data_IF_662490797975
#
_entry.id   IF_662490797975
#
_cell.length_a   1.000
_cell.length_b   1.000
_cell.length_c   1.000
_cell.angle_alpha   90.00
_cell.angle_beta   90.00
_cell.angle_gamma   90.00
#
_symmetry.space_group_name_H-M   'P 1'
#
loop_
_entity.id
_entity.type
_entity.pdbx_description
1 polymer ?
#
# COMPACT_ATOMS: atom_id res chain seq x y z
N UNK A 1 21.41 -21.02 8.28
CA UNK A 1 20.93 -20.19 7.68
C UNK A 1 19.50 -19.98 8.19
N UNK A 2 19.11 -18.59 8.82
CA UNK A 2 17.88 -18.13 8.83
C UNK A 2 16.87 -17.79 8.08
N UNK A 3 15.91 -19.00 8.19
CA UNK A 3 14.99 -19.11 7.54
C UNK A 3 14.09 -17.43 7.17
N UNK A 4 13.23 -16.92 6.62
CA UNK A 4 12.58 -15.24 6.61
C UNK A 4 11.81 -15.52 7.94
N UNK A 5 11.32 -14.86 8.75
CA UNK A 5 10.80 -15.37 9.49
C UNK A 5 9.36 -14.95 9.70
N UNK A 6 8.68 -16.06 10.11
CA UNK A 6 7.41 -16.08 9.75
C UNK A 6 6.32 -15.52 10.49
N UNK A 7 5.00 -14.84 10.13
CA UNK A 7 3.83 -14.93 11.06
C UNK A 7 2.95 -15.96 10.18
N UNK A 8 2.52 -16.68 11.56
CA UNK A 8 1.18 -17.67 11.55
C UNK A 8 0.06 -16.62 11.79
N UNK A 9 -0.87 -16.22 10.86
CA UNK A 9 -2.36 -15.88 11.24
C UNK A 9 -3.29 -15.94 12.15
N UNK A 10 -2.84 -17.13 12.21
CA UNK A 10 -3.99 -18.70 12.81
C UNK A 10 -3.48 -18.22 14.24
N UNK A 11 -2.13 -18.18 14.33
CA UNK A 11 -1.26 -18.75 15.66
C UNK A 11 -1.78 -17.13 16.32
N UNK A 12 -1.58 -15.46 15.41
CA UNK A 12 -2.06 -14.31 16.12
C UNK A 12 -3.43 -14.45 16.24
N UNK A 13 -4.29 -14.87 15.82
CA UNK A 13 -5.69 -14.40 15.59
C UNK A 13 -5.96 -15.30 17.21
N UNK A 14 -5.46 -15.85 17.52
CA UNK A 14 -6.17 -16.94 18.51
C UNK A 14 -5.59 -16.50 19.39
N UNK A 15 -4.46 -15.27 19.71
CA UNK A 15 -4.18 -14.79 21.17
C UNK A 15 -5.10 -13.82 21.49
N UNK A 16 -6.27 -13.03 20.33
CA UNK A 16 -7.03 -12.01 20.25
C UNK A 16 -8.08 -12.20 21.85
N UNK A 17 -8.90 -11.82 22.20
CA UNK A 17 -9.93 -11.68 22.79
C UNK A 17 -10.89 -11.58 22.12
N UNK A 18 -12.22 -12.32 22.54
CA UNK A 18 -13.37 -12.41 21.57
C UNK A 18 -13.92 -10.99 21.28
N UNK A 19 -13.87 -10.09 21.96
CA UNK A 19 -14.10 -8.78 21.36
C UNK A 19 -13.39 -8.24 20.32
N UNK A 20 -12.07 -8.18 20.22
CA UNK A 20 -11.06 -7.98 19.31
C UNK A 20 -11.34 -8.92 18.02
N UNK A 21 -11.78 -9.91 17.93
CA UNK A 21 -11.96 -10.92 16.79
C UNK A 21 -13.35 -10.89 16.05
N UNK A 22 -14.03 -10.16 17.07
CA UNK A 22 -15.30 -9.61 16.97
C UNK A 22 -15.07 -8.79 15.84
N UNK A 23 -14.90 -7.65 16.25
CA UNK A 23 -14.58 -5.97 16.02
C UNK A 23 -13.94 -6.51 14.03
N UNK A 24 -12.54 -6.54 14.75
CA UNK A 24 -11.45 -7.51 13.44
C UNK A 24 -11.97 -7.99 12.34
N UNK A 25 -12.88 -9.17 13.10
CA UNK A 25 -13.54 -9.99 11.71
C UNK A 25 -14.79 -9.23 11.22
N UNK A 26 -15.53 -8.16 11.83
CA UNK A 26 -16.64 -7.44 11.05
C UNK A 26 -15.78 -6.60 9.83
N UNK A 27 -14.69 -5.82 10.18
CA UNK A 27 -14.84 -4.79 9.54
C UNK A 27 -13.76 -5.55 8.28
N UNK A 28 -13.04 -6.66 8.53
CA UNK A 28 -12.56 -7.85 7.26
C UNK A 28 -13.87 -8.77 6.60
N UNK A 29 -15.00 -8.45 6.98
CA UNK A 29 -16.20 -8.68 6.60
C UNK A 29 -16.76 -8.02 5.39
N UNK A 30 -16.68 -6.67 6.04
CA UNK A 30 -17.39 -5.56 5.17
C UNK A 30 -16.49 -5.36 4.31
N UNK A 31 -15.15 -5.03 4.24
CA UNK A 31 -13.77 -4.88 3.08
C UNK A 31 -14.27 -5.97 2.01
N UNK A 32 -14.43 -7.14 2.13
CA UNK A 32 -14.63 -8.59 1.41
C UNK A 32 -15.93 -8.24 0.27
N UNK A 33 -17.03 -7.71 1.20
CA UNK A 33 -18.37 -7.60 0.94
C UNK A 33 -18.11 -6.06 -0.39
N UNK A 34 -17.41 -5.03 -0.24
CA UNK A 34 -16.96 -3.61 -0.70
C UNK A 34 -16.38 -3.93 -1.93
N UNK A 35 -15.33 -5.36 -2.29
CA UNK A 35 -14.64 -6.01 -3.30
C UNK A 35 -15.46 -6.39 -3.89
N UNK A 36 -16.43 -7.05 -3.69
CA UNK A 36 -17.28 -8.09 -3.96
C UNK A 36 -18.62 -7.41 -5.04
N UNK A 37 -18.87 -6.81 -4.29
CA UNK A 37 -19.57 -5.61 -4.93
C UNK A 37 -19.04 -4.73 -5.85
N UNK A 38 -17.56 -4.51 -5.88
CA UNK A 38 -17.18 -3.59 -7.28
C UNK A 38 -16.65 -4.41 -8.31
N UNK A 39 -16.46 -5.86 -7.92
CA UNK A 39 -16.28 -7.41 -9.09
C UNK A 39 -17.74 -7.37 -9.83
N UNK A 40 -18.54 -7.41 -8.91
CA UNK A 40 -20.12 -7.73 -9.73
C UNK A 40 -20.30 -6.55 -10.33
N UNK A 41 -20.39 -4.79 -10.08
CA UNK A 41 -20.20 -3.78 -11.26
C UNK A 41 -19.49 -3.85 -12.31
N UNK A 42 -18.14 -4.23 -11.94
CA UNK A 42 -17.25 -4.33 -12.97
C UNK A 42 -18.18 -5.65 -14.03
N UNK A 43 -18.43 -6.75 -13.81
CA UNK A 43 -19.10 -7.58 -14.67
C UNK A 43 -20.10 -7.25 -15.28
N UNK A 44 -21.33 -6.47 -14.94
CA UNK A 44 -22.61 -5.81 -15.03
C UNK A 44 -22.57 -5.13 -15.98
N UNK A 45 -21.14 -4.25 -15.69
CA UNK A 45 -20.49 -3.01 -17.23
C UNK A 45 -20.32 -3.57 -18.20
N UNK A 46 -20.21 -4.71 -18.39
CA UNK A 46 -20.21 -5.06 -19.87
C UNK A 46 -21.21 -5.42 -20.23
N UNK A 47 -21.28 -5.05 -21.67
CA UNK A 47 -22.46 -4.30 -22.68
C UNK A 47 -23.39 -5.72 -22.93
N UNK A 48 -24.62 -5.06 -22.68
CA UNK A 48 -25.66 -6.29 -22.48
C UNK A 48 -26.97 -5.41 -22.74
N UNK A 49 -27.55 -6.19 -24.13
CA UNK A 49 -28.45 -5.41 -24.73
C UNK A 49 -29.57 -4.77 -23.70
N UNK A 50 -29.56 -3.26 -23.99
CA UNK A 50 -31.22 -2.84 -22.86
C UNK A 50 -31.28 -2.61 -21.48
N UNK A 51 -30.85 -3.42 -21.11
CA UNK A 51 -30.80 -3.28 -19.17
C UNK A 51 -29.70 -2.25 -18.74
N UNK A 52 -29.20 -0.93 -19.40
CA UNK A 52 -28.11 -0.38 -19.61
C UNK A 52 -28.33 0.83 -18.18
N UNK A 53 -29.58 1.72 -18.60
CA UNK A 53 -29.27 2.96 -17.74
C UNK A 53 -29.38 3.14 -16.32
N UNK A 54 -30.70 2.73 -15.64
CA UNK A 54 -30.61 2.62 -14.32
C UNK A 54 -29.63 1.52 -13.68
N UNK A 55 -28.97 0.48 -13.92
CA UNK A 55 -27.84 -0.30 -13.83
C UNK A 55 -26.89 1.06 -13.72
N UNK A 56 -26.39 1.69 -15.21
CA UNK A 56 -25.31 2.32 -15.11
C UNK A 56 -25.43 3.41 -14.08
N UNK A 57 -26.60 4.04 -13.50
CA UNK A 57 -26.43 5.44 -12.80
C UNK A 57 -26.31 4.76 -11.11
N UNK A 58 -27.40 3.34 -11.11
CA UNK A 58 -26.69 2.50 -9.75
C UNK A 58 -25.35 2.49 -9.36
N UNK A 59 -24.87 1.55 -10.82
CA UNK A 59 -23.05 1.61 -10.69
C UNK A 59 -21.87 2.23 -10.59
N UNK A 60 -22.18 3.62 -10.85
CA UNK A 60 -21.37 4.85 -10.68
C UNK A 60 -21.29 5.13 -9.07
N UNK A 61 -22.57 5.48 -8.70
CA UNK A 61 -22.73 5.54 -6.91
C UNK A 61 -21.96 4.66 -6.56
N UNK A 62 -22.60 2.94 -6.57
CA UNK A 62 -22.05 1.95 -5.90
C UNK A 62 -20.09 2.03 -6.51
N UNK A 63 -20.04 2.22 -7.64
CA UNK A 63 -18.36 2.28 -7.86
C UNK A 63 -17.29 3.34 -6.94
N UNK A 64 -18.14 4.62 -6.79
CA UNK A 64 -17.78 5.61 -5.51
C UNK A 64 -17.17 5.41 -4.08
N UNK A 65 -18.83 4.64 -3.56
CA UNK A 65 -18.98 3.84 -2.64
C UNK A 65 -18.53 2.89 -2.27
N UNK A 66 -17.49 2.16 -3.43
CA UNK A 66 -17.04 0.93 -2.62
C UNK A 66 -15.23 1.08 -2.97
N UNK A 67 -14.99 2.11 -3.57
CA UNK A 67 -13.63 2.72 -3.59
C UNK A 67 -13.38 3.42 -2.31
N UNK A 68 -14.21 4.60 -1.76
CA UNK A 68 -13.97 4.94 -0.33
C UNK A 68 -13.88 4.10 0.61
N UNK A 69 -14.80 2.80 0.63
CA UNK A 69 -14.88 1.98 1.36
C UNK A 69 -13.92 1.14 1.65
N UNK A 70 -13.00 0.88 0.33
CA UNK A 70 -11.95 0.05 0.64
C UNK A 70 -10.82 0.76 1.00
N UNK A 71 -10.53 2.31 0.82
CA UNK A 71 -9.47 2.20 1.44
C UNK A 71 -9.67 2.88 2.75
N UNK A 72 -11.05 3.28 3.19
CA UNK A 72 -11.21 3.43 4.83
C UNK A 72 -10.91 2.11 5.44
N UNK A 73 -11.71 1.14 4.84
CA UNK A 73 -11.93 -0.52 5.53
C UNK A 73 -10.39 -0.90 5.18
N UNK A 74 -9.72 -0.98 4.35
CA UNK A 74 -8.02 -1.12 4.43
C UNK A 74 -7.66 -0.45 5.87
N UNK A 75 -7.48 0.79 5.72
CA UNK A 75 -6.95 1.42 7.07
C UNK A 75 -7.49 1.45 8.84
N UNK A 76 -9.00 1.14 8.56
CA UNK A 76 -9.82 0.54 9.75
C UNK A 76 -9.40 -0.76 10.15
N UNK A 77 -9.12 -1.70 9.56
CA UNK A 77 -8.75 -3.17 9.58
C UNK A 77 -7.00 -3.02 9.71
N UNK A 78 -6.00 -2.26 9.64
CA UNK A 78 -4.60 -2.38 10.07
C UNK A 78 -4.78 -1.49 10.98
N UNK A 79 -5.61 -0.97 11.60
CA UNK A 79 -5.26 0.12 12.68
C UNK A 79 -5.91 -0.85 14.30
N UNK A 80 -7.19 -1.56 13.46
CA UNK A 80 -7.51 -2.45 14.80
C UNK A 80 -6.27 -3.77 14.91
N UNK A 81 -6.03 -4.16 14.25
CA UNK A 81 -4.85 -5.09 14.00
C UNK A 81 -3.93 -4.84 14.84
N UNK A 82 -3.61 -3.52 14.68
CA UNK A 82 -1.94 -2.81 15.31
C UNK A 82 -2.42 -3.02 16.74
N UNK A 83 -3.41 -2.38 16.59
CA UNK A 83 -3.63 -1.85 18.14
C UNK A 83 -3.91 -3.34 19.06
N UNK A 84 -4.08 -4.23 18.50
CA UNK A 84 -4.45 -5.68 19.28
C UNK A 84 -3.78 -6.61 19.31
N UNK A 85 -2.51 -6.33 18.38
CA UNK A 85 -1.39 -7.54 18.75
C UNK A 85 -0.29 -6.67 19.15
N UNK A 86 0.50 -7.31 19.79
CA UNK A 86 1.91 -6.89 20.04
C UNK A 86 2.81 -6.77 18.94
N UNK A 87 3.77 -5.86 18.90
CA UNK A 87 4.46 -5.32 18.21
C UNK A 87 5.64 -6.62 17.26
N UNK A 88 5.81 -7.45 18.49
CA UNK A 88 6.57 -8.34 18.28
C UNK A 88 6.11 -9.41 17.27
N UNK A 89 4.42 -9.69 17.21
CA UNK A 89 4.12 -10.51 16.00
C UNK A 89 4.70 -10.32 14.75
N UNK A 90 4.79 -9.24 14.22
CA UNK A 90 5.00 -8.50 13.23
C UNK A 90 6.94 -8.48 12.70
N UNK A 91 7.37 -8.35 14.12
CA UNK A 91 8.89 -7.95 13.55
C UNK A 91 9.97 -9.23 14.61
N UNK A 92 10.64 -9.49 14.26
CA UNK A 92 11.87 -10.23 14.61
C UNK A 92 12.84 -9.54 14.11
N UNK A 93 13.15 -8.34 15.40
CA UNK A 93 14.61 -7.48 15.90
C UNK A 93 13.68 -6.37 14.71
N UNK A 94 14.52 -5.95 13.70
CA UNK A 94 14.79 -5.20 12.88
C UNK A 94 14.45 -6.07 11.46
N UNK A 95 13.74 -7.19 11.38
CA UNK A 95 13.19 -7.81 10.13
C UNK A 95 11.57 -8.01 10.27
N UNK A 96 11.16 -7.43 9.65
CA UNK A 96 9.86 -7.62 9.50
C UNK A 96 9.34 -9.14 8.86
N UNK A 97 8.36 -10.05 10.05
CA UNK A 97 7.87 -10.91 9.04
C UNK A 97 7.04 -11.34 8.52
N UNK A 98 6.78 -12.13 7.20
CA UNK A 98 6.47 -12.57 6.14
C UNK A 98 5.09 -13.48 6.65
N UNK A 99 4.09 -13.24 5.98
CA UNK A 99 2.67 -13.97 6.34
C UNK A 99 3.05 -15.79 5.79
N UNK A 100 2.64 -16.56 6.33
CA UNK A 100 2.89 -17.79 6.72
C UNK A 100 2.27 -18.27 5.43
N UNK A 101 1.27 -17.84 4.80
CA UNK A 101 0.19 -17.69 3.87
C UNK A 101 0.84 -18.43 2.52
N UNK A 102 2.04 -17.01 2.64
CA UNK A 102 2.68 -16.81 1.17
C UNK A 102 3.15 -18.10 0.62
N UNK A 103 3.33 -18.79 1.30
CA UNK A 103 4.39 -19.95 0.96
C UNK A 103 5.73 -19.72 1.06
N UNK A 104 6.66 -20.28 0.42
CA UNK A 104 7.97 -20.58 -0.19
C UNK A 104 7.91 -18.93 -0.58
N UNK A 105 9.23 -18.25 -0.17
CA UNK A 105 9.62 -16.61 -0.50
C UNK A 105 10.81 -16.89 -0.99
N UNK A 106 11.48 -16.60 -1.76
CA UNK A 106 13.24 -16.47 -1.91
C UNK A 106 13.81 -15.61 -1.31
N UNK A 107 14.88 -16.11 -0.03
CA UNK A 107 15.56 -14.88 0.41
C UNK A 107 15.99 -13.94 -0.04
N UNK A 108 16.67 -13.75 -1.09
CA UNK A 108 17.57 -13.12 -2.34
C UNK A 108 16.76 -12.30 -3.17
N UNK A 109 16.17 -12.66 -3.92
CA UNK A 109 15.20 -12.31 -4.88
C UNK A 109 13.45 -11.90 -4.25
N UNK A 110 13.32 -12.12 -3.43
CA UNK A 110 11.33 -11.92 -3.31
C UNK A 110 10.57 -13.28 -3.52
N UNK A 111 11.04 -13.92 -4.76
CA UNK A 111 10.14 -14.53 -5.91
C UNK A 111 9.47 -15.52 -4.99
N UNK A 112 7.94 -15.72 -5.40
CA UNK A 112 7.07 -16.82 -5.13
C UNK A 112 7.16 -17.82 -5.71
N UNK A 113 6.02 -18.87 -5.38
CA UNK A 113 5.27 -19.94 -6.37
C UNK A 113 4.45 -19.31 -7.24
N UNK A 114 3.88 -17.64 -6.89
CA UNK A 114 3.14 -16.95 -8.26
C UNK A 114 3.70 -16.29 -8.92
N UNK A 115 4.96 -15.55 -8.20
CA UNK A 115 5.45 -14.69 -9.17
C UNK A 115 7.06 -15.03 -9.22
N UNK A 116 7.58 -16.06 -10.06
CA UNK A 116 8.49 -16.17 -10.32
C UNK A 116 10.21 -15.62 -10.59
N UNK A 117 11.15 -16.20 -11.32
CA UNK A 117 11.92 -14.82 -11.40
C UNK A 117 12.16 -14.92 -13.16
N UNK A 118 12.20 -14.28 -13.87
CA UNK A 118 12.14 -13.70 -15.60
C UNK A 118 13.50 -14.49 -15.70
N UNK A 119 12.87 -15.21 -16.73
CA UNK A 119 13.00 -16.72 -17.58
C UNK A 119 12.90 -17.96 -16.48
N UNK A 120 11.77 -17.88 -15.49
CA UNK A 120 11.53 -18.71 -14.92
C UNK A 120 12.61 -19.52 -14.06
N UNK A 121 11.82 -19.91 -12.64
CA UNK A 121 12.93 -20.41 -11.65
C UNK A 121 12.21 -22.13 -10.47
N UNK A 122 12.69 -22.97 -10.23
CA UNK A 122 12.34 -23.59 -9.02
C UNK A 122 12.71 -23.50 -7.78
N UNK A 123 12.36 -24.35 -6.92
CA UNK A 123 12.94 -24.21 -5.75
C UNK A 123 14.42 -24.84 -5.29
N UNK A 124 15.14 -24.61 -4.80
CA UNK A 124 16.54 -25.31 -4.79
C UNK A 124 16.54 -25.60 -3.15
N UNK A 125 16.15 -24.72 -2.75
CA UNK A 125 16.16 -25.00 -0.91
C UNK A 125 14.66 -24.15 -0.23
N UNK A 126 14.37 -24.42 0.65
CA UNK A 126 13.01 -23.97 1.37
C UNK A 126 12.50 -22.29 1.17
N UNK A 127 13.92 -21.34 1.56
CA UNK A 127 13.91 -20.24 1.15
C UNK A 127 14.83 -19.72 -0.06
N UNK A 128 15.10 -20.58 -1.06
CA UNK A 128 15.99 -19.96 -1.90
C UNK A 128 15.79 -20.82 -3.07
N UNK A 129 15.34 -19.74 -4.29
CA UNK A 129 15.62 -20.43 -6.08
C UNK A 129 16.87 -20.83 -6.26
N UNK A 130 16.13 -21.41 -8.08
CA UNK A 130 17.72 -21.91 -8.32
C UNK A 130 18.20 -21.03 -9.17
N UNK A 131 17.68 -20.06 -9.76
CA UNK A 131 18.05 -18.79 -10.28
C UNK A 131 18.93 -17.83 -9.39
N UNK A 132 18.84 -18.20 -8.07
CA UNK A 132 19.32 -17.64 -7.11
C UNK A 132 20.33 -18.37 -6.56
N UNK A 133 20.64 -19.59 -6.67
CA UNK A 133 22.12 -20.56 -6.36
C UNK A 133 23.47 -19.53 -7.15
N UNK A 134 23.40 -19.89 -7.93
CA UNK A 134 24.75 -19.43 -8.62
C UNK A 134 25.32 -17.61 -8.33
N UNK A 135 24.66 -16.93 -7.68
CA UNK A 135 25.18 -15.91 -7.07
C UNK A 135 25.62 -14.45 -8.06
N UNK A 136 24.44 -14.02 -8.50
CA UNK A 136 24.64 -12.53 -8.56
C UNK A 136 23.36 -12.51 -7.93
N UNK A 137 23.28 -11.27 -7.09
CA UNK A 137 22.45 -10.81 -6.65
C UNK A 137 21.48 -9.67 -7.39
N UNK A 138 20.11 -10.00 -8.02
CA UNK A 138 19.28 -9.83 -9.06
C UNK A 138 18.90 -8.29 -8.08
N UNK A 139 19.22 -7.49 -7.89
CA UNK A 139 18.80 -6.44 -7.11
C UNK A 139 17.61 -5.86 -7.49
N UNK A 140 16.09 -6.33 -7.62
CA UNK A 140 14.62 -6.33 -7.63
C UNK A 140 14.53 -5.09 -6.63
N UNK A 141 14.54 -3.87 -7.71
CA UNK A 141 13.88 -2.38 -7.68
C UNK A 141 12.02 -2.45 -7.50
N UNK A 142 11.33 -2.66 -6.51
CA UNK A 142 9.81 -2.72 -6.56
C UNK A 142 9.40 -1.51 -7.50
N UNK A 143 8.52 -1.14 -8.70
CA UNK A 143 7.77 -0.12 -9.69
C UNK A 143 7.08 0.09 -8.33
N UNK A 144 6.66 -0.45 -7.50
CA UNK A 144 5.23 0.30 -6.14
C UNK A 144 5.87 1.09 -5.17
N UNK A 145 7.25 0.90 -5.04
CA UNK A 145 7.86 1.64 -3.74
C UNK A 145 7.54 3.48 -4.93
N UNK A 146 7.55 3.30 -6.10
CA UNK A 146 7.57 4.79 -6.38
C UNK A 146 5.92 5.38 -6.58
N UNK A 147 5.42 4.69 -6.24
CA UNK A 147 3.73 4.73 -6.64
C UNK A 147 2.50 5.65 -5.00
N UNK A 148 3.01 5.60 -4.28
CA UNK A 148 2.81 6.02 -3.25
C UNK A 148 2.67 7.48 -2.67
N UNK A 149 1.97 8.61 -3.97
CA UNK A 149 1.65 9.87 -3.58
C UNK A 149 0.05 10.29 -3.72
N UNK A 150 -0.65 10.81 -2.71
CA UNK A 150 -1.81 10.74 -2.88
C UNK A 150 -1.96 12.88 -3.53
N UNK A 151 -2.95 13.21 -4.00
CA UNK A 151 -3.43 14.16 -4.79
C UNK A 151 -3.47 15.49 -3.68
N UNK A 152 -2.07 16.10 -3.17
CA UNK A 152 -1.90 17.15 -2.70
C UNK A 152 -0.71 18.27 -3.03
N UNK A 153 -0.89 19.31 -3.00
CA UNK A 153 0.23 20.56 -3.50
C UNK A 153 1.72 19.96 -3.01
N UNK A 154 2.83 19.71 -4.30
CA UNK A 154 3.96 19.83 -4.32
C UNK A 154 4.86 20.14 -2.96
N UNK A 155 5.70 19.53 -2.75
CA UNK A 155 6.97 19.35 -1.42
C UNK A 155 7.67 20.69 -1.94
N UNK A 156 7.79 21.51 -0.90
CA UNK A 156 9.13 22.61 -1.39
C UNK A 156 10.81 22.66 -0.42
N UNK A 157 11.71 22.25 -1.16
CA UNK A 157 13.30 22.63 -0.66
C UNK A 157 12.78 23.81 0.60
N UNK A 158 14.32 24.32 1.25
CA UNK A 158 14.63 24.50 2.57
C UNK A 158 13.92 26.42 1.69
N UNK A 159 13.95 26.76 0.46
CA UNK A 159 14.02 27.70 -0.41
C UNK A 159 12.87 28.20 -1.21
N UNK A 160 11.99 26.99 -0.53
CA UNK A 160 10.28 27.33 -1.17
C UNK A 160 10.75 26.65 -2.89
N UNK A 161 11.29 26.00 -2.94
CA UNK A 161 11.60 25.04 -4.37
C UNK A 161 10.47 24.44 -4.79
N UNK A 162 9.87 23.74 -5.84
CA UNK A 162 9.31 22.32 -6.00
C UNK A 162 9.96 21.69 -5.98
N UNK A 163 9.81 20.29 -5.16
CA UNK A 163 11.09 19.13 -5.55
C UNK A 163 10.47 18.21 -6.26
N UNK A 164 10.75 17.63 -7.45
CA UNK A 164 10.45 16.66 -8.29
C UNK A 164 10.89 15.23 -8.30
N UNK A 165 10.23 14.15 -8.37
CA UNK A 165 10.84 12.79 -7.95
C UNK A 165 11.10 11.95 -9.59
N UNK A 166 11.79 11.37 -10.13
CA UNK A 166 11.52 10.23 -11.61
C UNK A 166 10.48 8.95 -10.61
N UNK A 167 9.65 8.69 -11.53
CA UNK A 167 8.64 7.87 -10.57
C UNK A 167 9.16 6.40 -11.43
N UNK A 168 10.43 6.70 -11.88
CA UNK A 168 11.19 5.36 -12.50
C UNK A 168 12.36 4.75 -11.63
N UNK A 169 12.92 5.69 -10.77
CA UNK A 169 13.95 5.66 -9.97
C UNK A 169 14.12 6.01 -8.45
N UNK A 170 13.35 7.05 -8.19
CA UNK A 170 13.38 8.07 -6.82
C UNK A 170 14.33 8.90 -6.99
N UNK A 171 14.89 9.57 -8.07
CA UNK A 171 15.42 10.16 -7.79
C UNK A 171 14.69 11.81 -8.09
N UNK A 172 15.66 12.56 -7.06
CA UNK A 172 15.01 13.82 -6.94
C UNK A 172 16.00 14.70 -7.24
N UNK A 173 14.97 16.04 -7.75
CA UNK A 173 15.48 17.23 -8.25
C UNK A 173 14.99 18.79 -8.15
N UNK A 174 15.35 19.76 -8.19
CA UNK A 174 14.45 21.04 -7.71
C UNK A 174 14.34 21.42 -9.55
N UNK A 175 15.12 21.07 -10.66
CA UNK A 175 15.26 21.39 -12.32
C UNK A 175 14.70 20.33 -12.61
N UNK A 176 13.85 19.83 -12.85
CA UNK A 176 13.72 18.48 -14.03
C UNK A 176 13.99 18.61 -15.23
N UNK A 177 14.19 19.98 -15.39
CA UNK A 177 14.58 20.44 -16.66
C UNK A 177 16.01 20.09 -17.54
N UNK A 178 16.81 20.66 -16.36
CA UNK A 178 18.09 20.13 -16.59
C UNK A 178 18.93 19.08 -16.63
N UNK A 179 17.94 18.15 -15.55
CA UNK A 179 18.17 16.80 -15.67
C UNK A 179 18.01 15.55 -16.72
N UNK A 180 16.71 16.21 -17.01
CA UNK A 180 16.50 15.80 -18.76
C UNK A 180 17.64 16.05 -19.56
N UNK A 181 18.34 17.23 -19.64
CA UNK A 181 19.38 18.08 -20.71
C UNK A 181 20.40 16.96 -20.41
N UNK A 182 20.82 16.64 -19.35
CA UNK A 182 22.09 15.80 -18.62
C UNK A 182 21.92 14.63 -19.33
N UNK A 183 20.42 14.04 -19.23
CA UNK A 183 20.45 12.57 -19.42
C UNK A 183 20.44 12.54 -21.08
N UNK A 184 20.26 13.37 -21.73
CA UNK A 184 19.62 13.22 -23.27
C UNK A 184 21.27 13.36 -23.45
N UNK A 185 22.41 14.58 -22.79
CA UNK A 185 23.60 14.53 -23.21
C UNK A 185 24.24 13.03 -23.08
N UNK A 186 24.29 12.49 -22.28
CA UNK A 186 25.05 11.52 -21.12
C UNK A 186 24.87 10.07 -22.29
N UNK A 187 23.75 10.34 -23.72
CA UNK A 187 23.77 8.99 -24.38
C UNK A 187 22.73 7.84 -24.09
N UNK A 188 21.31 7.81 -22.92
CA UNK A 188 20.30 7.31 -22.89
C UNK A 188 21.37 5.44 -21.70
N UNK A 189 22.20 6.23 -20.59
CA UNK A 189 22.81 5.19 -19.78
C UNK A 189 21.33 5.21 -18.34
N UNK A 190 20.27 5.77 -18.43
CA UNK A 190 19.76 6.43 -17.30
C UNK A 190 18.11 5.89 -17.89
N UNK A 191 17.24 4.92 -17.14
CA UNK A 191 16.25 4.43 -16.91
C UNK A 191 15.14 5.62 -17.41
N UNK A 192 15.07 6.71 -17.54
CA UNK A 192 13.94 7.76 -17.52
C UNK A 192 14.28 8.68 -18.55
N UNK A 193 14.36 8.41 -19.64
CA UNK A 193 14.14 9.38 -21.09
C UNK A 193 12.87 10.24 -21.73
N UNK A 194 12.14 9.36 -20.76
CA UNK A 194 10.38 10.14 -21.82
C UNK A 194 9.18 9.39 -20.23
N UNK A 195 9.70 9.62 -18.96
CA UNK A 195 8.56 8.79 -17.94
C UNK A 195 8.98 9.79 -17.07
N UNK A 196 7.71 10.73 -16.83
CA UNK A 196 7.43 11.57 -15.54
C UNK A 196 8.23 11.93 -14.13
N UNK A 197 8.76 12.92 -14.39
CA UNK A 197 8.55 14.00 -13.39
C UNK A 197 7.85 14.15 -12.10
N UNK A 198 7.89 13.88 -11.51
CA UNK A 198 6.31 13.91 -10.81
C UNK A 198 6.64 15.10 -9.65
N UNK A 199 5.82 16.14 -9.00
CA UNK A 199 6.09 17.10 -7.85
C UNK A 199 6.60 16.18 -6.55
N UNK A 200 7.43 16.12 -6.10
CA UNK A 200 7.65 15.32 -4.44
C UNK A 200 6.76 15.74 -3.43
N UNK A 201 5.81 15.15 -2.85
CA UNK A 201 5.22 16.04 -1.97
C UNK A 201 5.72 15.22 -0.33
N UNK A 202 5.31 16.47 0.77
CA UNK A 202 5.67 15.92 1.85
C UNK A 202 4.26 15.17 3.25
N UNK A 203 4.99 14.20 3.46
CA UNK A 203 3.95 13.75 4.66
C UNK A 203 3.91 14.30 5.38
N UNK A 204 2.83 15.45 5.96
CA UNK A 204 2.83 15.74 7.07
C UNK A 204 2.10 14.93 8.22
N UNK A 205 3.05 14.08 8.92
CA UNK A 205 2.01 13.16 10.02
C UNK A 205 1.47 13.97 11.09
N UNK A 206 0.22 14.52 10.82
CA UNK A 206 -0.60 15.25 12.09
C UNK A 206 -0.34 14.18 13.28
N UNK A 207 0.53 14.50 14.14
CA UNK A 207 0.50 14.10 15.55
C UNK A 207 -0.93 14.86 15.91
N UNK A 208 -2.17 14.97 16.00
CA UNK A 208 -3.47 15.41 16.34
C UNK A 208 -2.62 15.73 18.17
N UNK A 209 -2.30 16.90 18.35
CA UNK A 209 -2.72 17.88 20.06
C UNK A 209 -4.07 17.08 19.98
N UNK A 210 -3.99 16.71 21.67
CA UNK A 210 -5.57 16.21 22.11
C UNK A 210 -6.18 17.59 22.11
N UNK A 211 -7.29 17.58 21.56
CA UNK A 211 -8.43 18.32 21.18
C UNK A 211 -9.09 17.91 23.09
N UNK A 212 -9.05 19.11 23.82
CA UNK A 212 -9.47 19.49 24.90
C UNK A 212 -10.98 19.79 24.31
N UNK A 213 -12.18 18.54 24.91
CA UNK A 213 -13.15 19.01 24.91
C UNK A 213 -13.56 20.11 26.20
N UNK A 214 -14.23 20.84 25.94
CA UNK A 214 -14.37 22.08 26.96
C UNK A 214 -15.94 21.53 26.96
N UNK A 215 -16.01 20.40 28.37
CA UNK A 215 -17.66 20.65 28.94
C UNK A 215 -18.30 22.12 29.13
N UNK A 216 -19.47 21.89 28.25
CA UNK A 216 -20.86 23.05 28.26
C UNK A 216 -21.54 22.93 29.33
N UNK A 217 -21.09 23.57 30.20
CA UNK A 217 -21.72 23.70 31.27
C UNK A 217 -23.41 23.87 31.40
N UNK A 218 -23.81 22.78 31.49
CA UNK A 218 -25.51 22.85 31.55
C UNK A 218 -26.42 23.58 31.50
N UNK A 219 -26.30 24.87 32.95
CA UNK A 219 -26.39 25.10 33.79
C UNK A 219 -26.04 26.77 33.52
N UNK A 220 -25.53 26.63 32.50
CA UNK A 220 -25.27 28.41 31.58
C UNK A 220 -26.77 29.34 31.36
N UNK A 221 -27.00 29.90 32.40
CA UNK A 221 -28.82 30.84 32.20
C UNK A 221 -27.97 31.37 30.92
N UNK A 222 -29.12 31.61 29.82
CA UNK A 222 -29.41 32.61 29.04
C UNK A 222 -29.74 34.02 29.50
N UNK A 223 -28.99 34.76 29.40
CA UNK A 223 -29.33 36.31 30.33
C UNK A 223 -30.12 36.97 29.02
N UNK A 224 -31.20 37.60 29.39
CA UNK A 224 -31.87 38.04 28.34
C UNK A 224 -31.66 39.09 27.23
#
# INVERSE_FOLDING_TARGET
>A
MSNLPRIDGSAAWAQLSPEQQADIGAIAIELVAAWACDDQLQEAAQPRDELIQEIADLSEAYARAAGYCDAEMISALQDAVVDALPREIFFEGEVARIPSRLGPICRRCGCTEYDGCEGGCSWAEDDLCTACTDSRRHVFVSADAARAVDARAPALNRLGEAIFECTGCGSVTTDPQRDADLYRRAGHISCCPERHMVPLRIRWSFVAAPMRFRELDPDAEVAP
#
